data_IF_554093580162
#
_entry.id   IF_554093580162
#
_cell.length_a   1.000
_cell.length_b   1.000
_cell.length_c   1.000
_cell.angle_alpha   90.00
_cell.angle_beta   90.00
_cell.angle_gamma   90.00
#
_symmetry.space_group_name_H-M   'P 1'
#
loop_
_entity.id
_entity.type
_entity.pdbx_description
1 polymer ?
#
# COMPACT_ATOMS: atom_id res chain seq x y z
N UNK A 1 1.83 -21.58 17.04
CA UNK A 1 2.98 -20.37 16.99
C UNK A 1 4.08 -19.93 15.11
N UNK A 2 4.15 -21.24 14.76
CA UNK A 2 5.20 -21.14 13.34
C UNK A 2 4.17 -20.79 11.86
N UNK A 3 2.93 -21.10 12.20
CA UNK A 3 1.85 -20.73 11.01
C UNK A 3 1.71 -18.87 11.26
N UNK A 4 1.13 -18.86 12.66
CA UNK A 4 0.58 -17.58 12.76
C UNK A 4 2.30 -16.14 12.01
N UNK A 5 3.01 -17.14 12.23
CA UNK A 5 4.45 -15.95 12.58
C UNK A 5 4.50 -16.38 10.90
N UNK A 6 4.25 -16.78 9.81
CA UNK A 6 4.24 -16.91 8.46
C UNK A 6 2.97 -16.05 7.79
N UNK A 7 1.99 -16.08 8.73
CA UNK A 7 0.82 -15.32 7.97
C UNK A 7 1.29 -14.36 8.35
N UNK A 8 1.69 -13.69 9.69
CA UNK A 8 1.60 -11.87 9.42
C UNK A 8 2.59 -11.94 8.35
N UNK A 9 3.72 -12.62 8.53
CA UNK A 9 4.97 -12.40 8.15
C UNK A 9 4.92 -12.16 6.72
N UNK A 10 3.90 -13.22 5.66
CA UNK A 10 3.10 -12.84 4.34
C UNK A 10 2.27 -11.28 4.32
N UNK A 11 1.35 -11.20 5.43
CA UNK A 11 0.66 -9.61 5.17
C UNK A 11 1.25 -8.47 5.31
N UNK A 12 2.18 -8.36 6.18
CA UNK A 12 3.65 -7.08 6.05
C UNK A 12 4.05 -7.13 4.91
N UNK A 13 4.48 -8.60 4.48
CA UNK A 13 5.18 -8.30 3.24
C UNK A 13 4.76 -7.79 2.09
N UNK A 14 3.06 -8.02 1.96
CA UNK A 14 2.64 -8.05 0.82
C UNK A 14 2.20 -6.39 0.96
N UNK A 15 1.27 -5.73 2.22
CA UNK A 15 1.54 -4.35 2.37
C UNK A 15 2.48 -3.48 2.00
N UNK A 16 4.33 -4.30 2.75
CA UNK A 16 5.32 -3.15 1.94
C UNK A 16 5.37 -3.40 0.66
N UNK A 17 5.03 -4.39 -0.40
CA UNK A 17 4.92 -4.35 -1.69
C UNK A 17 3.90 -3.18 -2.46
N UNK A 18 2.51 -2.94 -1.68
CA UNK A 18 1.87 -1.99 -2.06
C UNK A 18 2.81 -0.69 -1.69
N UNK A 19 3.73 -0.26 -0.83
CA UNK A 19 4.01 1.22 -0.89
C UNK A 19 5.34 1.26 -1.55
N UNK A 20 5.72 0.00 -2.13
CA UNK A 20 7.27 0.24 -2.54
C UNK A 20 6.87 0.35 -3.85
N UNK A 21 5.95 -0.67 -4.56
CA UNK A 21 5.85 -0.45 -5.87
C UNK A 21 5.05 0.99 -6.35
N UNK A 22 4.16 1.62 -5.45
CA UNK A 22 3.60 3.09 -5.79
C UNK A 22 4.98 4.31 -5.64
N UNK A 23 5.61 3.74 -5.12
CA UNK A 23 6.57 4.26 -5.12
C UNK A 23 7.92 4.57 -6.23
N UNK A 24 7.60 3.67 -6.90
CA UNK A 24 8.15 3.07 -8.39
C UNK A 24 7.27 3.74 -9.18
N UNK A 25 5.88 3.90 -9.47
CA UNK A 25 4.71 4.05 -10.40
C UNK A 25 4.04 5.40 -10.01
N UNK A 26 3.94 5.77 -8.66
CA UNK A 26 3.46 6.89 -8.74
C UNK A 26 1.93 6.74 -9.29
N UNK A 27 1.34 5.60 -9.65
CA UNK A 27 0.31 5.22 -10.07
C UNK A 27 -0.87 4.94 -8.87
N UNK A 28 -1.84 5.85 -8.43
CA UNK A 28 -2.66 5.26 -7.53
C UNK A 28 -3.89 4.84 -7.88
N UNK A 29 -4.52 4.37 -9.34
CA UNK A 29 -5.14 3.45 -9.39
C UNK A 29 -4.54 2.35 -9.35
N UNK A 30 -3.45 1.81 -9.66
CA UNK A 30 -2.25 0.45 -9.31
C UNK A 30 -2.54 0.14 -7.85
N UNK A 31 -2.02 1.48 -7.30
CA UNK A 31 -2.07 1.12 -5.94
C UNK A 31 -3.72 0.80 -4.83
N UNK A 32 -4.75 1.09 -6.06
CA UNK A 32 -6.00 1.01 -5.23
C UNK A 32 -6.78 -0.49 -5.78
N UNK A 33 -6.40 -1.30 -6.80
CA UNK A 33 -6.96 -2.18 -7.22
C UNK A 33 -5.84 -3.33 -6.14
N UNK A 34 -4.76 -3.21 -6.32
CA UNK A 34 -3.38 -4.04 -5.67
C UNK A 34 -3.74 -3.71 -4.19
N UNK A 35 -4.32 -2.94 -3.59
CA UNK A 35 -4.79 -2.83 -1.80
C UNK A 35 -6.42 -3.84 -1.53
N UNK A 36 -6.95 -3.62 -2.47
CA UNK A 36 -8.19 -4.14 -2.84
C UNK A 36 -7.93 -5.80 -2.69
N UNK A 37 -7.22 -6.34 -4.04
CA UNK A 37 -6.44 -7.81 -3.91
C UNK A 37 -5.63 -7.83 -2.64
N UNK A 38 -5.10 -7.14 -1.91
CA UNK A 38 -4.38 -8.09 -0.55
C UNK A 38 -5.58 -8.26 0.58
N UNK A 39 -6.47 -7.03 0.48
CA UNK A 39 -7.42 -7.26 1.46
C UNK A 39 -8.87 -8.51 1.27
N UNK A 40 -8.41 -8.75 -0.05
CA UNK A 40 -9.49 -9.98 -0.18
C UNK A 40 -8.47 -11.35 -0.23
N UNK A 41 -7.44 -11.56 -0.03
CA UNK A 41 -6.20 -12.30 -0.10
C UNK A 41 -6.28 -12.53 1.10
N UNK A 42 -6.56 -12.43 2.47
CA UNK A 42 -6.75 -12.16 3.78
C UNK A 42 -7.86 -12.42 4.41
N UNK A 43 -8.89 -12.36 3.08
CA UNK A 43 -10.40 -12.43 3.56
C UNK A 43 -11.24 -11.72 4.72
N UNK A 44 -10.47 -10.65 4.14
CA UNK A 44 -11.26 -9.28 4.85
C UNK A 44 -10.91 -8.67 6.38
N UNK A 45 -10.18 -9.63 6.95
CA UNK A 45 -10.03 -9.54 8.59
C UNK A 45 -9.24 -8.25 8.79
N UNK A 46 -9.34 -8.06 10.24
CA UNK A 46 -9.23 -6.23 10.51
C UNK A 46 -7.81 -6.70 10.68
N UNK A 47 -6.69 -6.99 10.79
CA UNK A 47 -5.50 -7.06 11.10
C UNK A 47 -5.13 -6.14 9.53
N UNK A 48 -5.65 -7.00 8.65
CA UNK A 48 -5.02 -6.67 7.13
C UNK A 48 -5.66 -5.49 6.68
N UNK A 49 -6.88 -5.29 6.86
CA UNK A 49 -7.43 -3.82 7.15
C UNK A 49 -6.62 -2.84 7.91
N UNK A 50 -6.40 -2.83 9.02
CA UNK A 50 -6.07 -1.79 9.70
C UNK A 50 -4.31 -1.45 9.45
N UNK A 51 -3.64 -2.54 8.74
CA UNK A 51 -2.33 -2.22 8.61
C UNK A 51 -2.83 -1.63 6.84
N UNK A 52 -3.63 -1.74 5.96
CA UNK A 52 -3.52 -1.44 4.63
C UNK A 52 -4.24 -0.01 4.90
N UNK A 53 -4.95 0.23 5.63
CA UNK A 53 -5.38 1.44 5.90
C UNK A 53 -4.31 2.23 6.49
N UNK A 54 -3.34 2.17 7.04
CA UNK A 54 -2.48 2.82 7.44
C UNK A 54 -1.04 3.02 6.50
N UNK A 55 -0.94 2.13 5.60
CA UNK A 55 0.29 2.41 4.71
C UNK A 55 -1.09 3.25 3.45
N UNK A 56 -2.16 2.75 3.33
CA UNK A 56 -3.02 3.84 2.30
C UNK A 56 -2.92 5.44 2.56
N UNK A 57 -2.87 5.98 4.02
CA UNK A 57 -2.62 6.93 4.40
C UNK A 57 -0.93 7.53 3.90
N UNK A 58 -0.22 6.82 4.03
CA UNK A 58 0.89 7.28 3.66
C UNK A 58 1.15 7.61 1.69
N UNK A 59 0.86 6.29 1.52
CA UNK A 59 0.93 6.14 -0.11
C UNK A 59 0.14 7.85 -0.76
N UNK A 60 -0.62 8.35 0.04
CA UNK A 60 -1.59 9.28 -0.15
C UNK A 60 -0.69 10.77 -0.08
N UNK A 61 0.50 10.71 1.01
CA UNK A 61 0.99 11.90 1.43
C UNK A 61 2.06 11.59 0.27
N UNK A 62 2.84 10.69 -0.03
CA UNK A 62 3.89 10.24 -1.23
C UNK A 62 2.90 11.23 -2.17
N UNK A 63 1.88 10.99 -2.74
CA UNK A 63 1.19 11.29 -4.21
C UNK A 63 0.88 12.80 -4.14
N UNK A 64 0.77 13.50 -3.04
CA UNK A 64 0.44 14.92 -2.50
C UNK A 64 1.68 15.09 -3.07
N UNK A 65 2.72 14.99 -2.69
CA UNK A 65 4.15 15.22 -2.56
C UNK A 65 4.47 15.12 -4.24
N UNK A 66 4.43 14.40 -4.83
CA UNK A 66 5.16 13.97 -5.98
C UNK A 66 4.28 14.72 -6.94
N UNK A 67 2.40 14.87 -7.05
CA UNK A 67 2.00 16.02 -7.80
C UNK A 67 2.28 17.39 -7.49
N UNK A 68 3.04 17.86 -6.20
CA UNK A 68 3.51 19.30 -5.92
C UNK A 68 4.90 19.66 -6.85
N UNK A 69 5.31 18.75 -6.54
CA UNK A 69 6.74 18.70 -7.04
C UNK A 69 6.51 18.61 -8.64
N UNK A 70 5.69 17.75 -9.48
CA UNK A 70 5.24 17.84 -10.74
C UNK A 70 4.78 19.11 -11.15
N UNK A 71 4.19 20.05 -10.67
CA UNK A 71 3.27 21.11 -10.96
C UNK A 71 4.98 22.45 -10.63
N UNK A 72 5.47 22.38 -9.51
CA UNK A 72 6.19 22.91 -9.28
C UNK A 72 7.67 23.18 -10.19
N UNK A 73 8.01 21.43 -10.43
CA UNK A 73 8.72 21.50 -11.59
C UNK A 73 8.67 21.35 -13.23
N UNK A 74 7.18 22.85 -13.34
CA UNK A 74 6.89 22.58 -14.69
C UNK A 74 7.68 23.86 -15.38
N UNK A 75 9.10 23.95 -15.89
CA UNK A 75 8.96 24.89 -16.71
C UNK A 75 9.25 24.48 -18.14
#
# INVERSE_FOLDING_TARGET
MEEYDKRVTAMYNDCWKLYRDYTKSHDMRQFNEAKDAVIEKYGRQCDVIDLVLWIAIRVQTLHDMWEREKKDGGN
#
